data_IF_720746855546
#
_entry.id   IF_720746855546
#
_cell.length_a   1.000
_cell.length_b   1.000
_cell.length_c   1.000
_cell.angle_alpha   90.00
_cell.angle_beta   90.00
_cell.angle_gamma   90.00
#
_symmetry.space_group_name_H-M   'P 1'
#
loop_
_entity.id
_entity.type
_entity.pdbx_description
1 polymer ?
#
# COMPACT_ATOMS: atom_id res chain seq x y z
N UNK A 1 -25.82 -30.19 -0.31
CA UNK A 1 -24.73 -29.99 -0.18
C UNK A 1 -24.42 -28.57 -0.45
N UNK A 2 -24.31 -28.43 1.02
CA UNK A 2 -23.99 -26.38 0.70
C UNK A 2 -22.01 -26.41 0.41
N UNK A 3 -22.01 -25.94 -0.38
CA UNK A 3 -20.77 -25.18 -0.44
C UNK A 3 -20.48 -24.48 0.88
N UNK A 4 -19.56 -24.67 1.52
CA UNK A 4 -18.77 -23.51 2.35
C UNK A 4 -18.07 -22.46 1.46
N UNK A 5 -18.58 -21.27 0.82
CA UNK A 5 -17.39 -20.70 0.19
C UNK A 5 -16.73 -20.34 1.49
N UNK A 6 -15.24 -20.58 1.35
CA UNK A 6 -14.69 -19.87 2.57
C UNK A 6 -14.02 -18.82 1.95
N UNK A 7 -14.28 -17.51 2.62
CA UNK A 7 -13.68 -16.11 2.77
C UNK A 7 -12.15 -16.84 2.88
N UNK A 8 -11.28 -16.51 1.88
CA UNK A 8 -10.35 -16.60 1.47
C UNK A 8 -9.41 -14.84 2.56
N UNK A 9 -8.99 -15.39 3.59
CA UNK A 9 -8.71 -14.23 4.83
C UNK A 9 -7.76 -13.96 4.41
N UNK A 10 -6.95 -14.04 3.17
CA UNK A 10 -5.83 -13.87 2.97
C UNK A 10 -5.52 -12.86 1.10
N UNK A 11 -6.98 -11.96 1.07
CA UNK A 11 -6.91 -11.29 -0.11
C UNK A 11 -7.55 -9.97 0.53
N UNK A 12 -6.78 -8.54 -0.66
CA UNK A 12 -6.84 -7.66 -0.63
C UNK A 12 -7.62 -7.14 -1.44
N UNK A 13 -8.92 -6.23 -1.77
CA UNK A 13 -9.43 -5.80 -2.41
C UNK A 13 -9.32 -4.26 -2.60
N UNK A 14 -8.66 -3.88 -3.79
CA UNK A 14 -9.18 -2.36 -3.86
C UNK A 14 -10.04 -1.75 -5.35
N UNK A 15 -10.81 -0.99 -4.88
CA UNK A 15 -11.65 -0.05 -5.48
C UNK A 15 -11.49 1.61 -6.17
N UNK A 16 -11.24 1.62 -7.63
CA UNK A 16 -10.82 2.76 -7.89
C UNK A 16 -11.80 3.21 -8.78
N UNK A 17 -12.76 4.35 -8.04
CA UNK A 17 -13.98 4.78 -8.44
C UNK A 17 -14.16 5.32 -9.40
N UNK A 18 -12.49 6.47 -9.52
CA UNK A 18 -12.37 7.53 -10.72
C UNK A 18 -12.15 6.38 -12.03
N UNK A 19 -11.54 5.04 -11.89
CA UNK A 19 -11.24 4.81 -13.26
C UNK A 19 -12.03 3.60 -13.25
N UNK A 20 -13.10 3.03 -12.31
CA UNK A 20 -14.01 2.29 -12.47
C UNK A 20 -13.23 0.61 -12.38
N UNK A 21 -12.56 0.32 -11.57
CA UNK A 21 -11.68 -0.64 -11.48
C UNK A 21 -11.44 -1.16 -10.48
N UNK A 22 -11.09 -2.10 -10.11
CA UNK A 22 -11.19 -3.20 -9.27
C UNK A 22 -9.53 -4.57 -9.07
N UNK A 23 -8.91 -4.15 -8.42
CA UNK A 23 -7.67 -4.90 -7.75
C UNK A 23 -8.20 -5.67 -6.93
N UNK A 24 -7.61 -7.16 -7.59
CA UNK A 24 -7.78 -8.29 -6.20
C UNK A 24 -6.53 -8.99 -5.74
N UNK A 25 -5.74 -8.86 -4.96
CA UNK A 25 -4.26 -9.59 -4.35
C UNK A 25 -4.71 -10.69 -3.99
N UNK A 26 -4.28 -11.65 -4.13
CA UNK A 26 -4.08 -12.87 -3.46
C UNK A 26 -3.07 -13.10 -2.96
N UNK A 27 -2.82 -12.92 -1.07
CA UNK A 27 -1.12 -13.27 -0.63
C UNK A 27 -1.50 -14.80 0.05
N UNK A 28 -1.95 -15.35 -0.18
CA UNK A 28 -2.69 -16.84 -0.13
C UNK A 28 -1.12 -17.05 -1.20
N UNK A 29 -1.42 -17.03 -2.08
CA UNK A 29 -0.48 -17.21 -3.75
C UNK A 29 0.69 -16.27 -3.70
N UNK A 30 1.50 -15.99 -2.35
CA UNK A 30 2.50 -15.25 -2.60
C UNK A 30 2.35 -13.60 -3.33
N UNK A 31 0.75 -13.18 -2.88
CA UNK A 31 0.66 -11.98 -3.78
C UNK A 31 0.72 -12.02 -5.13
N UNK A 32 -0.10 -12.46 -5.65
CA UNK A 32 -0.52 -13.19 -7.28
C UNK A 32 -1.47 -11.96 -7.61
N UNK A 33 -1.59 -11.13 -8.71
CA UNK A 33 -2.86 -10.50 -8.32
C UNK A 33 -3.90 -11.23 -9.45
N UNK A 34 -4.90 -10.94 -9.22
CA UNK A 34 -5.93 -11.75 -9.99
C UNK A 34 -6.36 -10.26 -11.44
N UNK A 35 -6.71 -10.80 -12.35
CA UNK A 35 -7.02 -9.84 -13.84
C UNK A 35 -7.60 -8.97 -13.48
N UNK A 36 -7.80 -7.47 -13.07
CA UNK A 36 -8.29 -6.12 -12.55
C UNK A 36 -9.40 -6.60 -14.02
N UNK A 37 -10.33 -5.73 -13.13
CA UNK A 37 -11.80 -6.22 -13.81
C UNK A 37 -12.88 -4.92 -13.95
N UNK A 38 -14.14 -4.74 -14.14
CA UNK A 38 -14.88 -3.54 -13.39
C UNK A 38 -14.94 -4.16 -11.84
N UNK A 39 -15.96 -2.56 -11.45
CA UNK A 39 -16.08 -2.67 -10.27
C UNK A 39 -17.88 -3.76 -10.41
N UNK A 40 -17.63 -4.53 -9.74
CA UNK A 40 -19.27 -5.18 -9.62
C UNK A 40 -20.38 -4.56 -9.28
N UNK A 41 -21.18 -4.40 -9.97
CA UNK A 41 -22.31 -3.40 -9.36
C UNK A 41 -22.80 -4.36 -7.90
N UNK A 42 -23.13 -5.36 -7.40
CA UNK A 42 -23.11 -6.28 -5.61
C UNK A 42 -21.81 -6.13 -5.32
N UNK A 43 -20.50 -5.38 -5.90
CA UNK A 43 -19.56 -5.39 -4.45
C UNK A 43 -19.19 -6.85 -4.13
N UNK A 44 -18.69 -7.79 -4.90
CA UNK A 44 -18.11 -9.37 -4.47
C UNK A 44 -17.38 -9.18 -3.39
N UNK A 45 -16.94 -8.50 -2.51
CA UNK A 45 -16.49 -8.53 -1.40
C UNK A 45 -17.70 -8.42 0.35
N UNK A 46 -18.86 -8.44 -0.48
CA UNK A 46 -20.21 -9.05 0.93
C UNK A 46 -20.54 -10.02 -0.37
N UNK A 47 -20.85 -11.50 0.85
CA UNK A 47 -21.48 -12.62 0.17
C UNK A 47 -22.99 -12.70 1.19
N UNK A 48 -23.77 -13.23 0.80
CA UNK A 48 -24.63 -13.88 1.73
C UNK A 48 -24.90 -15.14 1.93
N UNK A 49 -25.09 -15.44 3.61
CA UNK A 49 -24.96 -16.75 3.49
C UNK A 49 -26.37 -17.20 3.47
N UNK A 50 -26.31 -19.01 3.62
CA UNK A 50 -28.08 -18.98 3.08
C UNK A 50 -28.90 -18.85 4.55
N UNK A 51 -28.54 -18.11 5.28
CA UNK A 51 -29.81 -17.85 6.61
C UNK A 51 -30.37 -16.19 6.13
N UNK A 52 -29.25 -15.69 5.31
CA UNK A 52 -29.57 -14.44 4.57
C UNK A 52 -29.22 -13.30 5.20
N UNK A 53 -28.07 -13.44 6.10
CA UNK A 53 -27.40 -12.57 6.99
C UNK A 53 -26.08 -12.18 5.63
N UNK A 54 -25.71 -10.85 5.73
CA UNK A 54 -24.33 -10.65 4.54
C UNK A 54 -23.39 -11.04 5.74
N UNK A 55 -21.96 -10.88 4.91
CA UNK A 55 -20.51 -10.78 5.48
C UNK A 55 -19.46 -10.70 4.82
N UNK A 56 -18.65 -10.36 5.22
CA UNK A 56 -17.50 -10.17 4.26
C UNK A 56 -16.72 -10.97 3.44
N UNK A 57 -16.33 -11.40 2.36
CA UNK A 57 -15.40 -12.13 1.47
C UNK A 57 -13.97 -12.34 2.09
N UNK A 58 -14.01 -11.16 2.24
CA UNK A 58 -11.90 -10.24 2.66
C UNK A 58 -12.51 -9.46 3.52
N UNK A 59 -11.90 -10.23 4.23
CA UNK A 59 -11.94 -8.97 5.70
C UNK A 59 -10.24 -7.97 5.75
N UNK A 60 -9.33 -8.63 5.07
CA UNK A 60 -8.29 -7.98 4.87
C UNK A 60 -8.46 -7.27 4.34
N UNK A 61 -8.50 -5.90 4.33
CA UNK A 61 -8.36 -4.37 3.25
C UNK A 61 -9.22 -4.47 2.34
N UNK A 62 -10.64 -4.35 2.42
CA UNK A 62 -11.76 -2.91 1.33
C UNK A 62 -10.74 -2.00 1.23
N UNK A 63 -10.31 -1.61 0.28
CA UNK A 63 -10.23 -0.04 0.18
C UNK A 63 -10.78 0.73 -0.83
N UNK A 64 -11.05 2.18 -0.81
CA UNK A 64 -12.08 2.77 -2.04
C UNK A 64 -11.84 4.08 -2.13
N UNK A 65 -11.13 4.34 -3.51
CA UNK A 65 -10.94 5.90 -4.18
C UNK A 65 -11.78 6.56 -4.76
N UNK A 66 -11.92 7.71 -4.22
CA UNK A 66 -13.06 8.20 -5.08
C UNK A 66 -12.74 9.63 -5.65
N UNK A 67 -11.33 10.02 -5.93
CA UNK A 67 -10.96 10.63 -6.53
C UNK A 67 -11.44 12.78 -6.01
N UNK A 68 -11.02 13.38 -6.46
CA UNK A 68 -11.04 14.55 -6.26
C UNK A 68 -11.56 15.73 -6.89
N UNK A 69 -12.28 15.13 -8.01
CA UNK A 69 -13.49 15.92 -8.52
C UNK A 69 -14.57 15.52 -9.28
N UNK A 70 -15.82 16.14 -9.16
CA UNK A 70 -16.72 15.49 -9.90
C UNK A 70 -16.55 15.93 -11.70
N UNK A 71 -16.71 15.31 -12.85
CA UNK A 71 -16.76 15.95 -13.93
C UNK A 71 -18.53 15.31 -14.08
N UNK A 72 -19.33 16.47 -15.09
CA UNK A 72 -20.48 16.42 -15.55
C UNK A 72 -20.38 15.36 -16.60
N UNK A 73 -21.05 13.95 -16.71
CA UNK A 73 -21.38 13.04 -17.60
C UNK A 73 -23.04 12.60 -17.64
N UNK A 74 -23.53 12.80 -18.73
CA UNK A 74 -24.80 12.42 -18.84
C UNK A 74 -25.05 11.02 -19.52
N UNK A 75 -24.50 9.82 -18.19
CA UNK A 75 -25.41 8.46 -18.13
C UNK A 75 -25.09 7.93 -16.91
N UNK A 76 -26.65 7.45 -16.75
CA UNK A 76 -27.08 6.71 -15.51
C UNK A 76 -25.58 5.87 -14.78
N UNK A 77 -24.92 6.31 -14.26
CA UNK A 77 -23.72 5.33 -13.22
C UNK A 77 -24.39 4.66 -12.63
N UNK A 78 -23.25 3.18 -12.81
CA UNK A 78 -23.89 2.13 -12.10
C UNK A 78 -23.44 2.63 -10.21
N UNK A 79 -22.29 3.31 -10.11
CA UNK A 79 -21.70 4.16 -8.95
C UNK A 79 -22.22 5.39 -8.83
N UNK A 80 -22.72 6.04 -7.66
CA UNK A 80 -22.67 7.58 -7.64
C UNK A 80 -22.72 8.02 -6.15
N UNK A 81 -22.00 8.98 -5.98
CA UNK A 81 -22.25 9.73 -4.62
C UNK A 81 -23.73 10.67 -4.25
N UNK A 82 -24.69 9.67 -3.51
CA UNK A 82 -25.95 9.72 -2.95
C UNK A 82 -25.97 11.34 -1.78
N UNK A 83 -24.57 11.89 -1.71
CA UNK A 83 -24.81 13.29 -0.25
C UNK A 83 -24.02 12.57 1.01
N UNK A 84 -24.96 13.03 1.94
CA UNK A 84 -24.35 12.37 3.49
C UNK A 84 -25.48 12.31 3.51
N UNK A 85 -25.47 10.99 4.62
CA UNK A 85 -26.23 10.77 5.22
C UNK A 85 -25.69 10.41 7.19
N UNK A 86 -26.35 10.55 7.93
CA UNK A 86 -26.93 10.48 9.38
C UNK A 86 -26.72 9.50 9.85
N UNK A 87 -25.87 8.35 10.55
CA UNK A 87 -25.62 7.36 11.09
C UNK A 87 -25.51 7.40 12.22
N UNK A 88 -26.43 7.04 13.04
CA UNK A 88 -26.23 7.75 14.83
C UNK A 88 -25.48 9.09 14.81
N UNK A 89 -24.59 9.41 15.49
CA UNK A 89 -23.97 10.46 15.59
C UNK A 89 -23.18 11.17 14.88
N UNK A 90 -23.23 10.11 13.81
CA UNK A 90 -21.82 10.36 12.61
C UNK A 90 -22.32 10.72 11.59
N UNK A 91 -21.94 11.87 10.70
CA UNK A 91 -22.25 12.15 9.24
C UNK A 91 -21.17 11.46 8.31
N UNK A 92 -21.77 10.65 7.60
CA UNK A 92 -21.39 9.90 6.81
C UNK A 92 -21.36 10.37 5.18
N UNK A 93 -20.31 9.95 4.36
CA UNK A 93 -20.64 10.29 3.00
C UNK A 93 -21.26 9.10 1.97
N UNK A 94 -22.21 8.94 1.55
CA UNK A 94 -22.95 7.89 0.76
C UNK A 94 -22.74 7.61 -0.57
N UNK A 95 -22.23 5.99 -0.82
CA UNK A 95 -21.83 5.84 -2.42
C UNK A 95 -23.01 4.69 -2.92
N UNK A 96 -23.99 4.83 -3.46
CA UNK A 96 -24.72 4.40 -4.14
C UNK A 96 -24.38 3.41 -5.35
N UNK A 97 -24.94 2.14 -5.29
CA UNK A 97 -24.66 1.47 -6.69
C UNK A 97 -26.03 0.62 -6.91
N UNK A 98 -26.77 0.04 -7.98
CA UNK A 98 -27.96 -0.78 -8.25
C UNK A 98 -27.35 -1.80 -9.31
N UNK A 99 -27.95 -2.83 -9.49
CA UNK A 99 -27.50 -4.06 -9.66
C UNK A 99 -29.03 -4.89 -9.99
N UNK A 100 -29.25 -5.50 -10.76
CA UNK A 100 -30.38 -6.30 -11.17
C UNK A 100 -29.30 -7.71 -10.77
N UNK A 101 -30.57 -8.38 -9.76
CA UNK A 101 -30.20 -9.91 -9.49
C UNK A 101 -30.62 -10.60 -10.65
N UNK A 102 -30.15 -11.19 -11.63
CA UNK A 102 -30.70 -12.02 -12.92
C UNK A 102 -30.81 -13.95 -11.82
N UNK A 103 -31.95 -14.15 -10.87
CA UNK A 103 -31.96 -15.69 -10.71
C UNK A 103 -31.78 -16.31 -11.68
N UNK A 104 -30.78 -16.87 -11.70
CA UNK A 104 -30.47 -18.61 -12.30
C UNK A 104 -31.42 -19.36 -12.32
N UNK A 105 -32.39 -19.29 -11.13
CA UNK A 105 -33.54 -20.22 -10.74
C UNK A 105 -35.01 -19.20 -10.56
N UNK A 106 -35.62 -19.89 -11.83
CA UNK A 106 -36.85 -19.40 -11.76
C UNK A 106 -37.66 -17.91 -11.87
N UNK A 107 -38.75 -17.81 -13.49
CA UNK A 107 -39.51 -17.02 -13.84
C UNK A 107 -39.26 -15.60 -14.04
N UNK A 108 -38.65 -15.43 -15.50
CA UNK A 108 -38.33 -14.20 -16.23
C UNK A 108 -39.00 -12.13 -15.77
N UNK A 109 -39.66 -12.86 -15.24
CA UNK A 109 -40.61 -11.86 -15.00
C UNK A 109 -40.61 -10.29 -13.78
N UNK A 110 -39.12 -10.81 -13.12
CA UNK A 110 -39.16 -9.93 -11.61
C UNK A 110 -37.69 -10.14 -11.31
N UNK A 111 -36.98 -9.01 -12.21
CA UNK A 111 -35.47 -9.28 -11.66
C UNK A 111 -35.52 -7.96 -10.43
N UNK A 112 -35.07 -8.88 -9.24
CA UNK A 112 -34.71 -8.03 -8.32
C UNK A 112 -33.98 -7.04 -8.49
N UNK A 113 -33.97 -5.51 -8.50
CA UNK A 113 -33.70 -4.96 -8.11
C UNK A 113 -32.80 -4.61 -6.58
N UNK A 114 -31.69 -4.75 -6.60
CA UNK A 114 -31.01 -4.50 -5.07
C UNK A 114 -29.96 -3.22 -5.52
N UNK A 115 -29.44 -2.53 -4.14
CA UNK A 115 -29.49 -1.40 -4.18
C UNK A 115 -28.32 -1.88 -3.08
N UNK A 116 -26.77 -1.15 -3.36
CA UNK A 116 -25.55 -1.62 -2.38
C UNK A 116 -25.22 -0.55 -2.03
N UNK A 117 -25.34 0.50 -1.07
CA UNK A 117 -24.53 1.82 -0.49
C UNK A 117 -23.88 1.80 0.52
N UNK A 118 -22.68 1.93 0.30
CA UNK A 118 -21.19 2.09 1.03
C UNK A 118 -21.31 2.96 1.06
N UNK A 119 -21.43 3.47 3.03
CA UNK A 119 -21.01 4.24 3.80
C UNK A 119 -19.75 4.69 4.45
N UNK A 120 -18.93 5.89 4.09
CA UNK A 120 -17.85 6.45 4.21
C UNK A 120 -17.58 7.35 5.48
N UNK A 121 -16.76 7.33 6.58
CA UNK A 121 -17.01 8.43 7.17
C UNK A 121 -15.63 9.21 6.54
N UNK A 122 -15.53 10.76 6.38
CA UNK A 122 -14.58 11.12 5.79
C UNK A 122 -14.68 11.96 7.38
N UNK A 123 -13.26 11.94 7.88
CA UNK A 123 -12.79 12.22 9.37
C UNK A 123 -11.92 13.49 9.00
N UNK A 124 -12.37 14.31 8.66
CA UNK A 124 -12.07 15.88 8.90
C UNK A 124 -12.50 16.40 10.19
N UNK A 125 -13.14 15.40 10.63
CA UNK A 125 -13.48 15.85 12.26
C UNK A 125 -12.58 16.46 13.55
N UNK A 126 -12.23 17.46 13.90
CA UNK A 126 -11.08 18.10 14.67
C UNK A 126 -11.33 17.05 15.89
N UNK A 127 -12.29 16.73 16.51
CA UNK A 127 -12.32 16.00 17.62
C UNK A 127 -12.34 14.67 17.95
N UNK A 128 -11.85 13.98 17.33
CA UNK A 128 -11.17 12.50 17.00
C UNK A 128 -9.71 12.52 17.09
N UNK A 129 -9.60 11.20 18.07
CA UNK A 129 -8.06 10.32 17.66
C UNK A 129 -7.23 10.89 16.61
N UNK A 130 -6.00 10.51 16.30
CA UNK A 130 -5.48 10.58 15.26
C UNK A 130 -5.54 9.82 14.50
N UNK A 131 -6.38 8.12 14.99
CA UNK A 131 -6.27 7.37 14.19
C UNK A 131 -7.84 7.33 13.89
N UNK A 132 -8.40 8.05 14.22
CA UNK A 132 -10.23 8.34 13.39
C UNK A 132 -9.91 9.48 12.94
N UNK A 133 -9.17 10.02 12.40
CA UNK A 133 -9.03 11.00 11.32
C UNK A 133 -8.62 10.93 9.95
N UNK A 134 -8.65 9.64 10.34
CA UNK A 134 -8.50 9.09 8.35
C UNK A 134 -10.21 8.52 7.90
N UNK A 135 -10.24 8.82 6.70
CA UNK A 135 -11.87 8.25 6.04
C UNK A 135 -11.60 6.43 6.12
N UNK A 136 -12.82 6.16 6.55
CA UNK A 136 -12.94 4.65 7.12
C UNK A 136 -14.47 4.36 6.30
N UNK A 137 -14.41 3.28 5.93
CA UNK A 137 -15.82 2.12 5.27
C UNK A 137 -16.29 2.21 6.73
N UNK A 138 -17.71 2.19 7.07
CA UNK A 138 -18.38 2.65 8.25
C UNK A 138 -19.60 1.14 8.17
N UNK A 139 -19.84 1.32 6.82
CA UNK A 139 -20.71 -0.27 6.11
C UNK A 139 -21.11 0.17 5.08
N UNK A 140 -21.58 -1.52 4.57
CA UNK A 140 -21.91 -1.68 3.43
C UNK A 140 -23.75 -2.21 3.64
N UNK A 141 -24.50 -1.53 2.70
CA UNK A 141 -25.82 -1.67 3.23
C UNK A 141 -26.56 -2.18 1.88
N UNK A 142 -26.93 -3.46 2.05
CA UNK A 142 -27.68 -3.91 0.95
C UNK A 142 -29.46 -3.90 0.86
N UNK A 143 -30.20 -2.91 0.16
CA UNK A 143 -31.60 -2.49 0.29
C UNK A 143 -32.09 -3.85 -0.79
N UNK A 144 -33.06 -4.50 -0.45
CA UNK A 144 -33.76 -5.33 -1.61
C UNK A 144 -35.55 -5.23 -1.42
N UNK A 145 -36.14 -5.82 -1.96
CA UNK A 145 -37.29 -5.94 -2.25
C UNK A 145 -38.04 -6.60 -0.74
N UNK A 146 -37.08 -7.38 -0.47
CA UNK A 146 -37.77 -8.31 0.85
C UNK A 146 -36.67 -7.69 2.24
N UNK A 147 -36.12 -6.30 1.95
CA UNK A 147 -36.10 -5.73 3.57
C UNK A 147 -34.59 -5.33 3.45
N UNK A 148 -34.09 -4.38 4.55
CA UNK A 148 -32.48 -3.67 4.09
C UNK A 148 -31.62 -5.08 5.04
N UNK A 149 -30.68 -5.10 4.59
CA UNK A 149 -29.53 -5.64 5.18
C UNK A 149 -28.18 -4.82 5.34
N UNK A 150 -27.52 -4.81 6.66
CA UNK A 150 -26.56 -4.35 6.98
C UNK A 150 -25.35 -4.52 7.23
N UNK A 151 -24.32 -4.84 6.42
CA UNK A 151 -22.85 -5.34 7.15
C UNK A 151 -22.26 -4.27 7.39
N UNK A 152 -21.89 -3.88 8.70
CA UNK A 152 -21.18 -2.89 9.80
C UNK A 152 -19.71 -3.25 10.02
N UNK A 153 -19.11 -2.45 10.25
CA UNK A 153 -17.73 -2.30 9.96
C UNK A 153 -17.57 -1.73 11.45
N UNK A 154 -16.51 -2.10 12.57
CA UNK A 154 -15.81 -1.40 13.26
C UNK A 154 -15.00 -0.39 13.17
N UNK A 155 -13.99 -0.39 11.92
CA UNK A 155 -13.49 0.48 11.49
C UNK A 155 -12.53 0.01 10.32
N UNK A 156 -13.36 -0.26 8.80
CA UNK A 156 -12.27 -0.36 7.72
C UNK A 156 -11.62 1.30 7.63
N UNK A 157 -10.18 1.15 7.45
CA UNK A 157 -10.22 2.73 7.07
C UNK A 157 -9.42 3.04 5.54
N UNK A 158 -10.59 3.28 5.12
CA UNK A 158 -9.88 4.03 3.74
C UNK A 158 -8.74 5.17 3.61
N UNK A 159 -7.72 4.55 3.92
CA UNK A 159 -6.95 5.45 4.26
C UNK A 159 -6.81 6.25 2.86
N UNK A 160 -7.26 7.80 2.74
CA UNK A 160 -7.42 8.23 1.71
C UNK A 160 -5.96 9.03 1.43
N UNK A 161 -4.67 8.72 2.92
CA UNK A 161 -3.09 9.36 2.53
C UNK A 161 -2.97 7.92 3.11
N UNK A 162 -3.23 6.62 2.74
CA UNK A 162 -2.90 5.29 2.46
C UNK A 162 -2.52 4.47 1.46
N UNK A 163 -3.87 5.11 0.69
CA UNK A 163 -4.46 4.84 -0.81
C UNK A 163 -2.86 4.45 -1.48
N UNK A 164 -2.04 5.42 -1.38
CA UNK A 164 -0.76 5.82 -1.80
C UNK A 164 0.26 4.42 -1.07
N UNK A 165 0.05 4.19 0.22
CA UNK A 165 0.50 2.89 0.15
C UNK A 165 0.06 1.83 -0.03
N UNK A 166 -1.01 1.77 0.18
CA UNK A 166 -2.04 0.04 -0.73
C UNK A 166 -1.55 0.13 -1.81
N UNK A 167 -1.52 1.34 -2.88
CA UNK A 167 -1.18 1.02 -4.28
C UNK A 167 0.15 0.40 -4.57
N UNK A 168 1.54 0.90 -3.60
CA UNK A 168 2.39 -0.08 -3.85
C UNK A 168 2.37 -1.83 -3.89
N UNK A 169 1.10 -2.40 -2.42
CA UNK A 169 1.12 -3.59 -2.82
C UNK A 169 -0.04 -4.13 -3.80
N UNK A 170 -0.41 -3.08 -4.69
CA UNK A 170 -0.82 -3.63 -5.85
C UNK A 170 -0.11 -3.80 -6.90
N UNK A 171 0.79 -2.99 -6.86
CA UNK A 171 2.52 -3.29 -7.80
C UNK A 171 2.24 -4.42 -8.46
N UNK A 172 1.71 -5.73 -8.32
CA UNK A 172 1.57 -6.91 -9.31
C UNK A 172 0.72 -7.13 -10.20
N UNK A 173 -0.61 -6.16 -9.94
CA UNK A 173 -1.31 -5.88 -10.64
C UNK A 173 -1.42 -4.94 -11.73
N UNK A 174 0.24 -4.18 -11.76
CA UNK A 174 0.09 -3.56 -13.08
C UNK A 174 0.52 -3.78 -13.93
N UNK A 175 0.43 -4.15 -15.42
CA UNK A 175 0.95 -4.26 -16.82
C UNK A 175 2.22 -3.67 -17.10
N UNK A 176 3.52 -4.03 -16.78
CA UNK A 176 4.62 -3.40 -16.69
C UNK A 176 4.74 -3.21 -18.32
N UNK A 177 5.45 -2.12 -18.21
CA UNK A 177 5.53 -1.48 -19.47
C UNK A 177 6.82 -0.53 -19.88
N UNK A 178 8.14 -1.29 -19.09
CA UNK A 178 9.22 -0.81 -19.07
C UNK A 178 9.99 -2.10 -18.95
N UNK A 179 10.74 -2.77 -19.77
CA UNK A 179 11.63 -4.38 -18.75
C UNK A 179 12.51 -3.89 -18.25
N UNK A 180 12.98 -2.53 -17.72
CA UNK A 180 13.83 -1.46 -16.66
C UNK A 180 13.28 -1.67 -15.67
N UNK A 181 14.04 -2.85 -14.53
CA UNK A 181 13.78 -2.93 -13.01
C UNK A 181 13.86 -1.63 -12.08
N UNK A 182 14.55 -0.58 -12.25
CA UNK A 182 14.68 0.70 -11.94
C UNK A 182 13.96 1.96 -12.12
N UNK A 183 12.79 1.76 -13.25
CA UNK A 183 11.67 2.88 -13.19
C UNK A 183 12.29 3.67 -14.53
N UNK A 184 11.53 3.76 -15.45
CA UNK A 184 11.57 4.29 -16.58
C UNK A 184 11.89 6.34 -16.68
N UNK A 185 11.07 7.19 -15.36
CA UNK A 185 11.05 8.36 -16.01
C UNK A 185 11.68 8.71 -14.28
N UNK A 186 11.54 10.20 -14.34
CA UNK A 186 12.38 10.87 -13.12
C UNK A 186 11.71 12.25 -12.81
N UNK A 187 11.07 12.74 -11.64
CA UNK A 187 11.13 14.20 -11.55
C UNK A 187 11.72 14.74 -10.47
N UNK A 188 12.45 16.04 -11.01
CA UNK A 188 13.31 16.77 -10.10
C UNK A 188 12.34 17.60 -8.32
N UNK A 189 12.36 17.26 -7.36
CA UNK A 189 11.61 18.04 -6.60
C UNK A 189 12.39 19.36 -6.45
N UNK A 190 12.03 20.23 -5.88
CA UNK A 190 12.29 21.19 -5.45
C UNK A 190 12.59 21.72 -3.52
N UNK A 191 13.47 22.00 -3.65
CA UNK A 191 13.99 22.71 -2.06
C UNK A 191 13.76 22.12 -1.05
N UNK A 192 13.77 20.37 -0.77
CA UNK A 192 13.55 19.52 0.41
C UNK A 192 14.82 18.66 0.09
N UNK A 193 15.25 18.28 1.45
CA UNK A 193 16.37 16.97 1.27
C UNK A 193 15.45 15.77 1.77
N UNK A 194 16.03 14.79 0.97
CA UNK A 194 15.51 13.10 1.91
C UNK A 194 15.02 13.35 3.08
N UNK A 195 16.48 14.00 3.91
CA UNK A 195 16.57 13.45 5.24
C UNK A 195 15.38 14.40 5.69
N UNK A 196 14.95 15.51 5.60
CA UNK A 196 13.88 16.07 5.71
C UNK A 196 12.48 16.21 5.69
N UNK A 197 12.39 15.38 4.26
CA UNK A 197 10.99 14.90 4.23
C UNK A 197 10.70 13.58 5.28
N UNK A 198 11.89 12.73 5.32
CA UNK A 198 11.18 11.53 5.77
C UNK A 198 11.45 11.99 7.38
N UNK A 199 12.16 12.91 8.19
CA UNK A 199 12.14 13.13 9.36
C UNK A 199 10.73 13.53 9.85
N UNK A 200 10.02 14.58 8.74
CA UNK A 200 8.68 15.14 9.09
C UNK A 200 7.52 13.99 8.69
N UNK A 201 7.71 13.40 8.04
CA UNK A 201 6.56 12.31 7.48
C UNK A 201 6.55 10.60 7.39
N UNK A 202 8.38 10.59 7.37
CA UNK A 202 8.64 8.98 7.07
C UNK A 202 8.46 8.83 5.79
N UNK A 203 9.55 7.74 5.84
CA UNK A 203 9.79 7.46 4.26
C UNK A 203 8.66 6.74 3.69
N UNK A 204 7.48 6.29 4.07
CA UNK A 204 6.77 5.72 3.19
C UNK A 204 5.59 6.29 2.67
N UNK A 205 5.29 7.65 3.57
CA UNK A 205 4.36 8.79 3.44
C UNK A 205 5.27 9.48 2.35
N UNK A 206 6.20 9.71 2.37
CA UNK A 206 6.90 10.90 1.65
C UNK A 206 6.82 9.97 0.02
N UNK A 207 6.99 8.52 0.01
CA UNK A 207 7.15 7.74 -1.23
C UNK A 207 5.54 7.46 -1.45
N UNK A 208 4.83 7.71 -1.07
CA UNK A 208 3.07 7.72 -0.96
C UNK A 208 2.46 9.10 -1.56
N UNK A 209 3.08 10.68 -0.62
CA UNK A 209 2.24 11.53 -1.30
C UNK A 209 2.97 12.31 -2.81
N UNK A 210 4.41 11.61 -3.34
CA UNK A 210 4.90 11.86 -4.31
C UNK A 210 4.07 10.82 -5.50
N UNK A 211 3.77 9.11 -5.19
CA UNK A 211 3.54 8.83 -6.17
C UNK A 211 2.04 9.45 -6.44
N UNK A 212 1.04 10.30 -5.60
CA UNK A 212 0.14 10.63 -5.81
C UNK A 212 -0.14 11.98 -6.57
N UNK A 213 1.10 12.70 -6.43
CA UNK A 213 1.49 14.16 -7.08
C UNK A 213 1.81 13.94 -8.46
N UNK A 214 1.73 12.60 -8.95
CA UNK A 214 2.33 11.83 -9.72
C UNK A 214 1.05 11.59 -10.52
N UNK A 215 0.52 10.53 -10.24
CA UNK A 215 -0.85 10.09 -10.57
C UNK A 215 -1.57 11.28 -10.90
N UNK A 216 -1.99 12.47 -10.22
CA UNK A 216 -2.72 13.69 -10.24
C UNK A 216 -2.36 14.33 -11.73
N UNK A 217 -0.90 14.42 -11.80
CA UNK A 217 -0.36 15.47 -12.72
C UNK A 217 -0.48 14.29 -14.32
N UNK A 218 -0.08 13.50 -13.93
CA UNK A 218 -0.46 12.43 -15.61
C UNK A 218 -1.80 12.12 -15.55
N UNK A 219 -2.50 12.36 -14.84
CA UNK A 219 -4.35 11.89 -15.36
C UNK A 219 -4.08 10.29 -15.05
N UNK A 220 -3.28 9.91 -14.20
CA UNK A 220 -3.82 8.54 -14.37
C UNK A 220 -4.33 7.89 -13.11
N UNK A 221 -4.47 6.47 -12.62
CA UNK A 221 -4.62 5.36 -11.32
C UNK A 221 -3.53 5.61 -10.57
N UNK A 222 -3.26 5.80 -9.68
CA UNK A 222 -2.33 6.13 -8.37
C UNK A 222 -1.81 4.44 -8.73
N UNK A 223 -2.69 3.29 -9.10
CA UNK A 223 -2.48 2.19 -8.73
C UNK A 223 -1.51 1.92 -10.11
N UNK A 224 -1.12 3.02 -11.05
CA UNK A 224 -0.37 2.43 -12.27
C UNK A 224 1.04 3.14 -11.83
N UNK A 225 1.29 3.78 -10.87
CA UNK A 225 2.24 4.77 -10.48
C UNK A 225 3.18 3.30 -9.89
N UNK A 226 4.44 2.93 -10.30
CA UNK A 226 5.38 1.61 -9.37
C UNK A 226 6.02 2.46 -9.59
N UNK A 227 7.32 1.51 -8.41
CA UNK A 227 8.83 1.73 -8.67
C UNK A 227 8.63 2.96 -8.20
N UNK A 228 8.04 3.30 -7.50
CA UNK A 228 8.78 4.67 -6.56
C UNK A 228 9.80 4.89 -5.67
N UNK A 229 10.96 5.35 -5.94
CA UNK A 229 11.91 5.54 -5.14
C UNK A 229 12.61 7.29 -5.33
N UNK A 230 12.80 7.52 -4.13
CA UNK A 230 13.19 9.04 -3.67
C UNK A 230 15.02 8.66 -3.35
N UNK A 231 15.64 9.16 -4.18
CA UNK A 231 17.03 8.95 -3.93
C UNK A 231 17.96 11.10 -3.95
N UNK A 232 18.36 11.29 -2.93
CA UNK A 232 19.29 12.63 -2.97
C UNK A 232 20.96 12.26 -3.85
N UNK A 233 21.03 13.16 -5.01
CA UNK A 233 22.17 13.47 -5.46
C UNK A 233 23.08 13.60 -4.98
N UNK A 234 24.68 13.91 -5.11
CA UNK A 234 25.03 14.13 -4.45
C UNK A 234 25.56 15.66 -4.30
N UNK A 235 24.71 16.27 -5.35
CA UNK A 235 24.69 17.99 -5.49
C UNK A 235 23.65 18.43 -4.44
N UNK A 236 22.95 17.57 -3.73
CA UNK A 236 21.92 17.57 -2.96
C UNK A 236 20.57 18.30 -3.68
N UNK A 237 20.64 17.85 -4.66
CA UNK A 237 19.12 17.42 -5.92
C UNK A 237 18.32 16.39 -5.03
N UNK A 238 17.00 16.52 -5.26
CA UNK A 238 16.51 15.22 -4.52
C UNK A 238 15.50 14.67 -6.20
N UNK A 239 15.29 13.67 -6.32
CA UNK A 239 14.86 13.17 -7.49
C UNK A 239 13.94 11.49 -7.18
N UNK A 240 12.77 12.05 -7.65
CA UNK A 240 11.48 10.98 -7.73
C UNK A 240 11.67 9.96 -8.75
N UNK A 241 11.95 8.74 -8.60
CA UNK A 241 12.06 7.72 -9.68
C UNK A 241 10.68 7.07 -9.86
N UNK A 242 9.82 6.86 -10.80
CA UNK A 242 9.05 6.14 -11.12
C UNK A 242 9.01 5.35 -12.63
N UNK A 243 7.84 4.69 -12.65
CA UNK A 243 7.45 3.90 -13.59
C UNK A 243 6.07 4.20 -13.93
N UNK A 244 5.14 4.04 -15.12
CA UNK A 244 3.42 4.28 -15.72
C UNK A 244 3.65 2.91 -16.43
N UNK A 245 2.38 2.39 -15.66
CA UNK A 245 2.13 1.18 -16.31
C UNK A 245 0.95 1.49 -17.22
N UNK A 246 0.99 0.07 -18.25
CA UNK A 246 0.10 0.13 -19.09
C UNK A 246 -1.51 0.72 -18.64
N UNK A 247 -2.27 0.79 -19.47
CA UNK A 247 -3.83 1.25 -19.60
C UNK A 247 -4.12 -0.53 -18.72
N UNK A 248 -4.50 -1.37 -17.76
CA UNK A 248 -5.12 -2.39 -17.75
C UNK A 248 -5.75 -3.07 -18.87
N UNK A 249 -6.86 -2.56 -19.93
CA UNK A 249 -7.23 -2.45 -20.99
C UNK A 249 -8.87 -3.55 -20.66
N UNK A 250 -8.95 -3.45 -19.26
CA UNK A 250 -9.94 -4.22 -18.60
C UNK A 250 -11.54 -3.39 -18.92
N UNK A 251 -12.69 -3.39 -19.36
CA UNK A 251 -14.07 -2.73 -19.21
C UNK A 251 -14.46 -2.75 -17.66
N UNK A 252 -14.19 -1.64 -17.76
CA UNK A 252 -13.99 -0.49 -16.29
C UNK A 252 -16.21 -0.20 -16.49
N UNK A 253 -15.98 -0.51 -14.88
CA UNK A 253 -17.82 0.24 -14.40
C UNK A 253 -18.05 1.46 -14.53
N UNK A 254 -19.02 1.57 -14.53
CA UNK A 254 -19.63 3.19 -14.86
C UNK A 254 -19.89 3.89 -13.47
N UNK A 255 -18.80 5.07 -13.62
CA UNK A 255 -19.00 5.89 -12.13
C UNK A 255 -19.30 7.10 -12.56
N UNK A 256 -19.93 7.87 -11.08
CA UNK A 256 -20.16 9.36 -11.77
C UNK A 256 -18.66 10.24 -11.88
N UNK A 257 -17.48 9.55 -11.68
CA UNK A 257 -16.25 9.86 -11.76
C UNK A 257 -15.43 9.32 -13.00
N UNK A 258 -15.90 8.64 -13.88
CA UNK A 258 -15.30 7.45 -14.73
C UNK A 258 -14.30 8.30 -15.60
N UNK A 259 -13.21 8.28 -15.86
CA UNK A 259 -12.08 8.20 -16.51
C UNK A 259 -11.51 7.56 -17.34
N UNK A 260 -11.19 7.54 -18.58
CA UNK A 260 -10.68 6.58 -19.54
C UNK A 260 -9.02 6.40 -19.06
N UNK A 261 -8.72 5.27 -19.12
CA UNK A 261 -7.23 4.91 -19.10
C UNK A 261 -6.09 5.55 -19.96
N UNK A 262 -5.88 6.88 -19.86
CA UNK A 262 -4.97 6.80 -20.67
C UNK A 262 -3.75 6.75 -21.44
N UNK A 263 -3.29 6.07 -22.28
CA UNK A 263 -1.88 5.33 -22.68
C UNK A 263 -0.86 5.59 -22.32
N UNK A 264 0.40 5.36 -21.97
CA UNK A 264 1.98 6.15 -21.58
C UNK A 264 1.90 7.00 -21.48
N UNK A 265 2.13 7.07 -23.35
CA UNK A 265 2.60 8.55 -23.97
C UNK A 265 1.87 9.51 -23.80
N UNK A 266 0.44 9.48 -23.79
CA UNK A 266 -0.78 10.47 -23.09
C UNK A 266 0.08 11.19 -21.71
N UNK A 267 -0.17 10.35 -20.58
CA UNK A 267 0.51 10.26 -19.36
C UNK A 267 1.23 10.98 -19.40
N UNK A 268 2.35 10.65 -20.14
CA UNK A 268 3.98 11.55 -19.67
C UNK A 268 3.64 12.74 -20.60
N UNK A 269 2.97 12.95 -21.23
CA UNK A 269 2.27 14.53 -21.99
C UNK A 269 1.88 15.10 -20.96
N UNK A 270 1.04 15.24 -20.15
CA UNK A 270 0.14 15.43 -19.15
C UNK A 270 1.18 15.91 -17.83
N UNK A 271 2.02 14.86 -17.81
CA UNK A 271 2.68 14.92 -16.40
C UNK A 271 4.04 16.15 -16.79
N UNK A 272 4.37 16.27 -17.94
CA UNK A 272 5.24 17.36 -18.68
C UNK A 272 4.79 18.45 -18.72
N UNK A 273 4.00 18.98 -19.31
CA UNK A 273 2.84 19.63 -19.36
C UNK A 273 2.41 20.49 -18.01
N UNK A 274 2.20 19.73 -16.99
CA UNK A 274 1.58 20.03 -15.32
C UNK A 274 3.04 20.48 -14.78
N UNK A 275 4.15 19.55 -14.97
CA UNK A 275 5.52 20.49 -14.48
C UNK A 275 5.78 21.62 -15.21
N UNK A 276 6.05 21.81 -16.71
CA UNK A 276 6.37 22.74 -17.53
C UNK A 276 5.52 24.77 -16.85
N UNK A 277 3.98 24.00 -16.77
CA UNK A 277 3.13 24.85 -16.15
C UNK A 277 2.99 25.38 -14.61
N UNK A 278 3.83 24.58 -14.02
CA UNK A 278 4.16 24.98 -12.47
C UNK A 278 3.08 24.27 -11.18
N UNK A 279 2.22 23.21 -12.53
CA UNK A 279 0.97 22.78 -11.11
C UNK A 279 0.97 21.53 -10.52
N UNK A 280 2.34 20.98 -11.15
CA UNK A 280 3.13 19.93 -10.16
C UNK A 280 3.57 20.19 -8.71
N UNK A 281 2.81 19.47 -7.95
CA UNK A 281 2.74 20.21 -6.69
C UNK A 281 2.79 19.11 -5.41
N UNK A 282 3.85 18.53 -5.23
CA UNK A 282 3.24 17.40 -3.72
C UNK A 282 2.62 18.04 -2.80
N UNK A 283 1.57 17.50 -2.38
CA UNK A 283 0.73 18.04 -1.07
C UNK A 283 0.85 17.19 0.28
N UNK A 284 2.05 17.45 1.13
CA UNK A 284 1.50 16.46 2.10
C UNK A 284 1.21 16.70 3.53
N UNK A 285 -0.21 16.46 3.97
CA UNK A 285 -0.87 16.82 5.53
C UNK A 285 0.41 16.59 6.25
N UNK A 286 0.92 17.58 6.91
CA UNK A 286 1.42 17.55 8.29
C UNK A 286 0.47 17.00 9.43
N UNK A 287 0.85 16.09 10.42
CA UNK A 287 -0.10 15.66 11.40
C UNK A 287 0.43 17.11 12.30
N UNK A 288 -0.15 18.29 12.69
CA UNK A 288 -0.18 18.86 13.99
C UNK A 288 -1.17 18.32 14.85
N UNK A 289 -0.68 18.91 16.23
CA UNK A 289 -1.39 18.41 17.29
C UNK A 289 -2.47 18.96 17.50
N UNK A 290 -2.50 20.03 16.99
CA UNK A 290 -3.47 20.94 17.36
C UNK A 290 -4.37 22.00 15.52
N UNK A 291 -4.99 20.95 14.74
CA UNK A 291 -5.86 21.31 14.03
C UNK A 291 -5.69 22.59 12.79
N UNK A 292 -4.14 22.48 13.04
CA UNK A 292 -3.44 23.64 11.57
C UNK A 292 -3.05 22.58 10.47
N UNK A 293 -3.97 22.16 9.09
CA UNK A 293 -3.44 21.28 8.24
C UNK A 293 -1.99 21.91 7.71
N UNK A 294 -0.94 22.10 7.97
CA UNK A 294 0.31 22.60 7.66
C UNK A 294 0.28 21.70 6.75
N UNK A 295 0.54 21.95 5.34
CA UNK A 295 1.04 20.95 3.84
C UNK A 295 2.49 21.68 3.91
N UNK A 296 3.18 20.45 3.44
CA UNK A 296 4.30 20.39 3.00
C UNK A 296 4.14 20.39 1.70
N UNK A 297 4.51 21.39 0.77
CA UNK A 297 4.20 22.18 -1.10
C UNK A 297 5.54 22.02 -1.41
N UNK A 298 5.96 20.65 -2.31
CA UNK A 298 6.98 20.30 -2.99
C UNK A 298 7.02 20.68 -4.64
N UNK A 299 7.26 21.55 -5.05
CA UNK A 299 7.08 21.98 -6.80
C UNK A 299 8.09 21.08 -7.50
N UNK A 300 7.60 20.13 -8.47
CA UNK A 300 8.22 19.16 -9.59
C UNK A 300 9.02 20.39 -10.13
N UNK A 301 10.27 20.45 -10.71
CA UNK A 301 11.30 21.12 -11.52
C UNK A 301 11.19 21.02 -12.76
N UNK A 302 11.78 19.93 -12.40
CA UNK A 302 11.83 18.53 -13.88
C UNK A 302 11.31 17.23 -14.34
N UNK A 303 10.92 17.35 -15.12
CA UNK A 303 10.72 15.81 -15.70
C UNK A 303 11.88 15.01 -17.44
N UNK A 304 12.21 14.18 -16.96
CA UNK A 304 12.36 13.37 -17.78
C UNK A 304 12.96 11.80 -17.78
N UNK A 305 13.51 11.08 -18.58
CA UNK A 305 13.17 9.68 -18.69
C UNK A 305 14.97 9.57 -17.90
N UNK A 306 14.63 8.27 -17.15
CA UNK A 306 15.77 8.09 -16.01
C UNK A 306 16.92 7.72 -17.04
N UNK A 307 16.88 7.14 -18.29
CA UNK A 307 18.24 6.86 -19.43
C UNK A 307 18.85 8.21 -19.84
N UNK A 308 18.33 9.32 -19.42
CA UNK A 308 18.70 10.91 -20.00
C UNK A 308 19.99 11.30 -18.94
N UNK A 309 19.38 10.69 -17.37
CA UNK A 309 20.71 11.17 -16.40
C UNK A 309 21.83 10.30 -16.50
N UNK A 310 22.89 11.14 -16.21
CA UNK A 310 24.26 10.70 -16.58
C UNK A 310 24.31 8.85 -16.16
N UNK A 311 25.32 8.22 -16.97
CA UNK A 311 25.44 6.41 -16.47
C UNK A 311 25.35 6.27 -14.91
N UNK A 312 24.80 5.99 -14.30
CA UNK A 312 24.87 5.65 -13.16
C UNK A 312 25.87 5.16 -12.90
N UNK A 313 27.33 5.27 -11.95
CA UNK A 313 28.01 4.47 -11.47
C UNK A 313 27.68 2.76 -11.58
N UNK A 314 28.63 2.25 -12.20
CA UNK A 314 27.74 0.24 -11.98
C UNK A 314 27.53 0.41 -10.45
N UNK A 315 26.29 -0.41 -10.38
CA UNK A 315 25.76 -1.31 -9.22
C UNK A 315 27.71 -1.42 -8.43
N UNK A 316 27.62 -1.31 -6.70
CA UNK A 316 28.28 -1.79 -5.98
C UNK A 316 28.75 -2.99 -6.27
N UNK A 317 29.42 -3.84 -6.96
CA UNK A 317 29.62 -5.25 -7.24
C UNK A 317 28.88 -5.60 -5.69
N UNK A 318 27.63 -7.12 -6.16
CA UNK A 318 27.24 -7.23 -4.83
C UNK A 318 28.11 -7.78 -4.12
N UNK A 319 28.15 -7.52 -2.91
CA UNK A 319 29.00 -7.42 -2.01
C UNK A 319 29.31 -9.18 -1.83
N UNK A 320 30.54 -9.65 -2.18
CA UNK A 320 30.54 -11.64 -2.14
C UNK A 320 29.39 -11.82 -0.74
N UNK A 321 28.92 -12.64 -1.34
CA UNK A 321 27.76 -13.45 -1.09
C UNK A 321 29.20 -14.51 0.53
N UNK A 322 28.68 -14.06 1.60
CA UNK A 322 29.64 -14.93 2.87
C UNK A 322 30.26 -15.94 1.81
N UNK A 323 31.45 -16.12 1.50
CA UNK A 323 31.67 -17.35 1.25
C UNK A 323 32.81 -17.60 2.72
N UNK A 324 32.52 -18.74 2.90
CA UNK A 324 32.84 -19.16 4.18
C UNK A 324 34.32 -18.99 4.62
N UNK A 325 34.51 -18.91 5.95
CA UNK A 325 35.88 -18.35 6.51
C UNK A 325 36.91 -19.08 6.19
N UNK A 326 37.78 -18.39 5.49
CA UNK A 326 38.99 -18.86 4.03
C UNK A 326 40.06 -19.56 5.62
N UNK A 327 40.43 -20.68 4.81
CA UNK A 327 41.14 -21.89 5.88
C UNK A 327 42.08 -21.27 6.61
N UNK A 328 42.51 -19.89 6.45
CA UNK A 328 43.53 -19.06 7.34
C UNK A 328 42.77 -18.87 8.75
N UNK A 329 41.36 -17.85 8.23
CA UNK A 329 40.37 -17.73 9.40
C UNK A 329 40.29 -18.97 10.00
N UNK A 330 40.20 -20.24 10.04
CA UNK A 330 39.57 -21.36 10.82
C UNK A 330 40.87 -22.15 11.26
N UNK A 331 42.05 -21.52 10.86
CA UNK A 331 43.49 -22.09 11.62
C UNK A 331 43.80 -20.96 12.57
N UNK A 332 43.29 -19.94 12.49
CA UNK A 332 43.75 -19.19 13.98
C UNK A 332 42.43 -19.14 15.06
N UNK A 333 41.41 -19.57 14.58
CA UNK A 333 40.41 -20.26 15.52
C UNK A 333 40.49 -20.96 16.35
N UNK A 334 41.27 -22.83 15.29
CA UNK A 334 41.86 -23.07 15.86
C UNK A 334 43.03 -23.33 17.02
N UNK A 335 44.08 -22.30 16.19
CA UNK A 335 45.01 -22.14 17.37
C UNK A 335 44.68 -21.30 18.97
N UNK A 336 43.72 -20.40 18.64
CA UNK A 336 43.25 -19.18 20.07
C UNK A 336 42.52 -20.53 20.92
N UNK A 337 42.16 -21.67 19.99
CA UNK A 337 41.03 -22.92 21.27
C UNK A 337 42.40 -23.48 21.49
N UNK A 338 43.09 -23.84 20.97
CA UNK A 338 44.22 -24.95 21.18
C UNK A 338 45.07 -24.53 22.99
N UNK A 339 45.27 -23.04 22.43
CA UNK A 339 45.94 -22.27 23.74
C UNK A 339 44.94 -21.76 24.49
N UNK A 340 43.67 -22.04 24.05
CA UNK A 340 43.12 -21.42 25.71
C UNK A 340 42.48 -22.76 26.55
N UNK A 341 42.54 -23.98 25.92
CA UNK A 341 42.21 -25.28 26.41
C UNK A 341 43.50 -25.95 26.99
N UNK A 342 44.79 -25.41 26.55
CA UNK A 342 45.65 -25.73 26.80
C UNK A 342 46.16 -25.10 28.23
N UNK A 343 45.65 -23.63 28.57
CA UNK A 343 46.38 -22.56 29.41
C UNK A 343 44.59 -23.20 31.04
N UNK A 344 44.12 -23.39 30.54
CA UNK A 344 43.17 -23.62 31.48
C UNK A 344 43.26 -25.21 31.62
N UNK A 345 43.77 -26.69 31.05
CA UNK A 345 44.09 -27.35 31.75
C UNK A 345 45.62 -27.22 32.49
N UNK A 346 46.49 -26.61 32.02
CA UNK A 346 47.64 -26.14 33.18
C UNK A 346 47.61 -25.34 34.63
N UNK A 347 46.44 -24.41 34.20
CA UNK A 347 45.19 -24.01 35.32
C UNK A 347 44.77 -24.77 36.40
N UNK A 348 44.40 -25.45 36.66
CA UNK A 348 43.60 -26.39 36.43
C UNK A 348 44.14 -27.37 37.34
N UNK A 349 45.77 -27.89 36.72
CA UNK A 349 46.67 -28.84 36.99
C UNK A 349 47.31 -28.05 38.84
N UNK A 350 47.94 -26.97 38.63
CA UNK A 350 48.72 -25.99 39.02
C UNK A 350 47.72 -26.09 40.64
N UNK A 351 46.32 -25.84 39.93
CA UNK A 351 45.48 -25.45 41.30
C UNK A 351 45.31 -26.84 42.09
N UNK A 352 44.93 -28.17 41.35
CA UNK A 352 45.04 -29.26 41.86
C UNK A 352 45.98 -29.99 42.87
N UNK A 353 47.56 -29.47 42.36
CA UNK A 353 48.69 -29.48 42.93
C UNK A 353 48.69 -28.90 44.27
N UNK A 354 48.69 -27.72 44.12
CA UNK A 354 48.16 -26.67 45.26
C UNK A 354 47.46 -27.16 46.38
N UNK A 355 46.36 -27.95 46.05
CA UNK A 355 45.29 -28.23 46.99
C UNK A 355 46.04 -29.34 47.59
N UNK A 356 46.80 -30.21 46.84
CA UNK A 356 46.92 -31.31 47.47
C UNK A 356 48.46 -31.20 48.60
N UNK A 357 49.13 -29.80 48.18
CA UNK A 357 50.14 -29.44 48.97
C UNK A 357 49.50 -28.96 50.53
N UNK A 358 48.66 -28.15 49.75
CA UNK A 358 48.06 -27.36 51.49
C UNK A 358 47.29 -28.43 52.11
N UNK A 359 46.58 -29.63 51.89
CA UNK A 359 46.29 -30.64 52.15
C UNK A 359 47.35 -31.42 53.46
N UNK A 360 48.20 -31.75 52.29
CA UNK A 360 49.00 -32.31 53.24
C UNK A 360 49.93 -31.74 54.23
N UNK A 361 49.94 -30.37 54.15
CA UNK A 361 50.87 -29.63 55.27
C UNK A 361 49.27 -29.44 55.83
N UNK A 362 48.00 -29.30 56.12
CA UNK A 362 47.40 -29.26 56.77
C UNK A 362 47.49 -30.86 57.99
N UNK A 363 47.48 -31.95 57.38
CA UNK A 363 48.12 -33.43 58.05
C UNK A 363 49.14 -33.79 58.58
N UNK A 364 49.95 -32.97 58.55
CA UNK A 364 51.54 -32.90 59.00
C UNK A 364 51.00 -31.54 60.72
N UNK A 365 50.33 -30.70 60.16
CA UNK A 365 49.61 -30.61 61.95
C UNK A 365 48.92 -30.92 62.72
N UNK A 366 47.98 -32.22 62.70
CA UNK A 366 47.44 -32.83 63.05
C UNK A 366 47.64 -34.40 63.35
N UNK A 367 49.10 -34.68 62.80
CA UNK A 367 49.84 -36.12 63.83
C UNK A 367 50.96 -35.27 64.84
#
# INVERSE_FOLDING_TARGET
>A
MAAMFTSNPNEFVAHDFVYGLQYRLDMARHGTCDPVGPIEGNLHDVARNPNGTMYLLSAEELAVWMGKQPLNGSTSPQFYHSGKVHVGDELLDSYVSQFSESSEAQNANQSAVVVVEVLVANSMDENRSNDQRRPSVRSVVHYSKNGRTTVAFASYRTLLNGWQVLAEKFRACVKATTADPDGGYFVRMGNVSLADLNSQVGSEWSRAAVAQAVANASNVSLMRIVDLNLEQSSKGELYAFFAIGAPSGAVQAQTIYLQKELPVTEAIQSLNASIALGNFVVRIPLPTGHGQNTELVISGIQFGERSSLEPRPPPPRPSPEFVGFSGSTLSIVAIFCFISGATFVAGAYILHQKRQYIRGMAYQVFE
#
